data_IF_693257669802
#
_entry.id   IF_693257669802
#
_cell.length_a   1.000
_cell.length_b   1.000
_cell.length_c   1.000
_cell.angle_alpha   90.00
_cell.angle_beta   90.00
_cell.angle_gamma   90.00
#
_symmetry.space_group_name_H-M   'P 1'
#
loop_
_entity.id
_entity.type
_entity.pdbx_description
1 polymer ?
#
# COMPACT_ATOMS: atom_id res chain seq x y z
N UNK A 1 10.28 16.56 26.48
CA UNK A 1 8.61 15.98 26.67
C UNK A 1 8.54 17.63 25.16
N UNK A 2 9.06 18.92 26.06
CA UNK A 2 9.26 20.52 25.21
C UNK A 2 10.27 20.06 23.85
N UNK A 3 11.55 19.52 24.54
CA UNK A 3 12.68 19.26 23.47
C UNK A 3 12.10 18.38 21.96
N UNK A 4 11.40 17.28 22.05
CA UNK A 4 10.33 16.72 21.20
C UNK A 4 9.61 17.49 20.34
N UNK A 5 8.85 18.15 20.89
CA UNK A 5 7.67 19.34 20.66
C UNK A 5 8.46 20.39 19.64
N UNK A 6 9.72 20.88 19.83
CA UNK A 6 10.16 21.98 19.06
C UNK A 6 11.09 21.68 18.22
N UNK A 7 11.62 20.16 18.51
CA UNK A 7 12.54 19.62 17.41
C UNK A 7 11.54 19.05 16.02
N UNK A 8 10.37 19.08 16.01
CA UNK A 8 9.16 18.63 15.06
C UNK A 8 9.78 16.92 15.12
N UNK A 9 9.95 16.55 15.80
CA UNK A 9 10.29 14.75 15.39
C UNK A 9 9.53 13.87 14.53
N UNK A 10 8.09 14.54 14.30
CA UNK A 10 7.11 14.59 13.83
C UNK A 10 7.46 14.49 12.22
N UNK A 11 7.62 15.44 11.84
CA UNK A 11 7.75 16.13 10.90
C UNK A 11 9.30 15.65 10.36
N UNK A 12 10.19 15.36 10.87
CA UNK A 12 11.26 14.26 10.88
C UNK A 12 11.05 13.10 10.59
N UNK A 13 10.47 12.14 11.18
CA UNK A 13 9.56 10.88 11.36
C UNK A 13 8.68 10.34 9.90
N UNK A 14 8.23 11.37 9.87
CA UNK A 14 7.05 11.72 8.83
C UNK A 14 7.69 11.72 7.30
N UNK A 15 8.31 12.68 7.04
CA UNK A 15 9.65 12.82 5.89
C UNK A 15 11.18 11.74 5.55
N UNK A 16 11.61 10.80 6.58
CA UNK A 16 12.17 10.13 6.48
C UNK A 16 11.92 8.75 6.29
N UNK A 17 10.18 8.07 6.64
CA UNK A 17 9.51 7.32 6.40
C UNK A 17 9.61 6.98 5.23
N UNK A 18 8.63 8.07 4.44
CA UNK A 18 7.85 8.82 3.18
C UNK A 18 9.30 8.52 2.18
N UNK A 19 10.24 8.71 2.57
CA UNK A 19 11.53 9.04 1.80
C UNK A 19 12.03 7.39 1.73
N UNK A 20 12.04 6.99 2.76
CA UNK A 20 12.40 5.77 2.67
C UNK A 20 12.03 4.21 1.95
N UNK A 21 9.91 4.25 2.22
CA UNK A 21 9.55 3.64 1.23
C UNK A 21 9.48 3.88 0.10
N UNK A 22 9.36 5.65 -0.55
CA UNK A 22 9.50 5.70 -2.19
C UNK A 22 11.27 4.97 -2.46
N UNK A 23 12.32 4.98 -1.74
CA UNK A 23 13.43 4.37 -2.27
C UNK A 23 13.01 3.00 -2.12
N UNK A 24 12.62 2.13 -1.47
CA UNK A 24 12.39 0.71 -1.50
C UNK A 24 10.87 0.68 -2.72
N UNK A 25 10.37 1.34 -2.99
CA UNK A 25 9.56 1.08 -3.85
C UNK A 25 10.04 1.27 -5.45
N UNK A 26 10.98 2.48 -5.71
CA UNK A 26 11.58 2.76 -6.54
C UNK A 26 12.83 1.52 -7.06
N UNK A 27 13.58 1.10 -6.10
CA UNK A 27 14.39 -0.28 -6.34
C UNK A 27 13.31 -0.99 -6.47
N UNK A 28 12.97 -1.87 -5.60
CA UNK A 28 12.09 -2.84 -6.55
C UNK A 28 11.37 -2.24 -7.65
N UNK A 29 10.76 -1.95 -8.21
CA UNK A 29 10.27 -1.55 -9.67
C UNK A 29 11.37 -1.88 -10.78
N UNK A 30 12.14 -1.63 -9.92
CA UNK A 30 14.05 -1.94 -11.11
C UNK A 30 14.26 -3.34 -11.18
N UNK A 31 13.66 -3.95 -10.14
CA UNK A 31 13.93 -5.27 -10.48
C UNK A 31 13.54 -5.93 -10.86
N UNK A 32 12.27 -5.86 -10.50
CA UNK A 32 11.32 -6.74 -11.15
C UNK A 32 11.66 -7.09 -12.56
N UNK A 33 12.02 -6.15 -13.21
CA UNK A 33 12.74 -6.59 -14.79
C UNK A 33 13.68 -7.80 -15.25
N UNK A 34 14.42 -7.37 -13.74
CA UNK A 34 15.47 -8.15 -13.93
C UNK A 34 15.63 -9.49 -13.23
N UNK A 35 14.61 -9.76 -12.94
CA UNK A 35 14.27 -10.81 -11.80
C UNK A 35 13.08 -12.01 -12.39
N UNK A 36 12.30 -11.33 -13.16
CA UNK A 36 11.34 -11.71 -13.86
C UNK A 36 11.64 -11.51 -15.58
N UNK A 37 12.09 -13.20 -15.98
CA UNK A 37 12.16 -13.23 -17.87
C UNK A 37 10.64 -13.12 -18.64
N UNK A 38 9.75 -13.64 -17.81
CA UNK A 38 8.28 -13.89 -18.65
C UNK A 38 7.81 -12.08 -18.51
N UNK A 39 7.43 -11.91 -19.62
CA UNK A 39 6.50 -10.88 -20.22
C UNK A 39 5.46 -10.43 -19.56
N UNK A 40 4.88 -11.85 -19.25
CA UNK A 40 3.42 -11.33 -19.08
C UNK A 40 3.24 -11.64 -17.83
N UNK A 41 4.11 -12.02 -16.66
CA UNK A 41 4.12 -12.60 -15.24
C UNK A 41 4.88 -11.24 -15.04
N UNK A 42 6.00 -10.30 -15.92
CA UNK A 42 6.37 -9.01 -15.02
C UNK A 42 5.17 -7.95 -14.75
N UNK A 43 4.47 -7.74 -16.54
CA UNK A 43 3.22 -6.94 -16.23
C UNK A 43 2.62 -7.05 -14.48
N UNK A 44 1.86 -7.71 -14.60
CA UNK A 44 1.00 -8.27 -13.60
C UNK A 44 1.69 -7.76 -12.00
N UNK A 45 3.00 -8.62 -11.76
CA UNK A 45 3.83 -7.88 -10.42
C UNK A 45 4.03 -6.98 -10.77
N UNK A 46 4.12 -5.80 -11.75
CA UNK A 46 4.60 -4.64 -11.90
C UNK A 46 2.94 -3.79 -11.38
N UNK A 47 2.31 -4.30 -11.86
CA UNK A 47 0.73 -3.92 -11.87
C UNK A 47 0.48 -4.02 -10.16
N UNK A 48 0.58 -4.86 -9.64
CA UNK A 48 -0.05 -5.49 -8.18
C UNK A 48 0.77 -4.21 -7.43
N UNK A 49 2.41 -4.56 -7.71
CA UNK A 49 3.11 -3.30 -6.94
C UNK A 49 2.92 -1.96 -7.25
N UNK A 50 2.51 -1.54 -8.39
CA UNK A 50 1.98 -0.11 -8.55
C UNK A 50 0.41 0.30 -7.74
N UNK A 51 -0.25 -0.44 -8.18
CA UNK A 51 -1.62 -0.88 -7.19
C UNK A 51 -1.19 -0.81 -5.15
N UNK A 52 -0.60 -1.31 -5.05
CA UNK A 52 -0.18 -1.37 -3.35
C UNK A 52 0.83 -0.51 -3.19
N UNK A 53 1.42 0.08 -3.96
CA UNK A 53 2.39 1.87 -4.14
C UNK A 53 0.77 2.77 -3.62
N UNK A 54 0.48 2.73 -4.83
CA UNK A 54 -1.33 3.52 -4.45
C UNK A 54 -1.79 3.81 -3.41
N UNK A 55 -2.26 2.27 -2.89
CA UNK A 55 -3.04 2.48 -1.85
C UNK A 55 -1.93 2.82 -0.48
N UNK A 56 -1.13 2.37 -0.22
CA UNK A 56 0.21 3.17 0.77
C UNK A 56 0.24 4.59 0.26
N UNK A 57 0.53 5.21 -0.54
CA UNK A 57 0.24 6.49 -0.59
C UNK A 57 -0.63 7.42 -0.47
N UNK A 58 -1.97 6.42 -0.67
CA UNK A 58 -3.15 7.29 -0.50
C UNK A 58 -3.69 7.11 0.93
N UNK A 59 -2.74 6.10 1.74
CA UNK A 59 -3.15 6.08 3.10
C UNK A 59 -2.08 7.40 3.79
N UNK A 60 -1.09 7.31 3.29
CA UNK A 60 0.19 8.49 3.73
C UNK A 60 -0.59 9.94 3.64
N UNK A 61 -1.35 9.82 2.30
CA UNK A 61 -1.98 11.16 2.20
C UNK A 61 -3.06 11.68 3.00
N UNK A 62 -3.95 10.59 3.46
CA UNK A 62 -5.06 10.75 4.31
C UNK A 62 -4.42 10.55 6.16
N UNK A 63 -3.86 10.35 6.20
CA UNK A 63 -2.90 10.34 7.78
C UNK A 63 -2.41 11.80 7.58
N UNK A 64 -1.73 12.23 6.82
CA UNK A 64 -1.40 13.60 6.59
C UNK A 64 -2.92 14.82 7.04
N UNK A 65 -3.53 14.47 6.61
CA UNK A 65 -4.84 15.23 6.44
C UNK A 65 -5.41 14.84 8.04
N UNK A 66 -5.43 13.55 8.40
CA UNK A 66 -6.00 13.70 9.60
C UNK A 66 -5.32 13.86 11.04
N UNK A 67 -3.92 14.82 10.96
CA UNK A 67 -3.28 14.89 11.53
C UNK A 67 -3.21 16.46 11.46
N UNK A 68 -3.30 16.92 10.32
CA UNK A 68 -3.77 18.89 10.26
C UNK A 68 -5.24 18.98 10.41
N UNK A 69 -6.21 17.95 9.65
CA UNK A 69 -7.33 18.67 10.50
C UNK A 69 -8.07 17.76 11.66
N UNK A 70 -7.34 17.37 12.34
CA UNK A 70 -8.02 16.35 13.56
C UNK A 70 -8.94 17.30 14.84
N UNK A 71 -8.63 18.64 14.88
CA UNK A 71 -9.79 19.67 15.95
C UNK A 71 -10.98 19.37 14.95
N UNK A 72 -11.12 19.89 13.68
CA UNK A 72 -12.23 20.07 12.50
C UNK A 72 -12.80 18.21 12.28
N UNK A 73 -12.31 17.55 12.12
CA UNK A 73 -12.71 15.81 11.85
C UNK A 73 -13.22 15.67 13.34
N UNK A 74 -13.10 16.19 14.77
CA UNK A 74 -13.46 15.72 15.87
C UNK A 74 -14.71 16.44 16.13
N UNK A 75 -14.48 17.88 15.66
CA UNK A 75 -15.63 18.53 15.48
C UNK A 75 -16.98 18.33 15.18
N UNK A 76 -16.81 17.53 13.50
CA UNK A 76 -17.50 17.34 12.53
C UNK A 76 -18.24 15.93 13.48
N UNK A 77 -17.52 15.21 13.82
CA UNK A 77 -17.72 13.74 14.72
C UNK A 77 -18.89 13.96 15.10
N UNK A 78 -18.68 14.99 16.53
CA UNK A 78 -19.86 15.03 17.39
C UNK A 78 -20.83 16.40 16.64
N UNK A 79 -20.65 16.55 15.77
CA UNK A 79 -21.83 17.14 15.01
C UNK A 79 -22.85 16.11 14.04
N UNK A 80 -22.63 15.22 13.71
CA UNK A 80 -22.93 14.54 12.76
C UNK A 80 -23.41 13.17 13.57
N UNK A 81 -22.06 12.28 14.69
CA UNK A 81 -23.23 11.31 15.27
C UNK A 81 -22.92 9.95 14.78
N UNK A 82 -23.14 9.21 15.69
CA UNK A 82 -23.15 7.28 14.87
C UNK A 82 -24.40 7.09 14.05
N UNK A 83 -24.25 6.89 12.99
CA UNK A 83 -23.01 5.59 12.29
C UNK A 83 -22.04 6.59 11.85
N UNK A 84 -22.68 8.02 11.11
CA UNK A 84 -21.87 8.52 10.11
C UNK A 84 -20.28 9.10 10.31
N UNK A 85 -20.43 9.15 11.78
CA UNK A 85 -19.26 9.04 12.55
C UNK A 85 -18.12 8.53 12.31
N UNK A 86 -18.04 7.27 11.41
CA UNK A 86 -17.37 6.21 11.48
C UNK A 86 -16.33 6.35 10.59
N UNK A 87 -16.91 7.19 9.20
CA UNK A 87 -16.50 7.52 7.52
C UNK A 87 -15.35 8.71 8.23
N UNK A 88 -15.35 9.49 9.43
CA UNK A 88 -15.45 10.57 9.54
C UNK A 88 -13.83 10.71 10.15
N UNK A 89 -13.62 9.19 10.50
CA UNK A 89 -12.46 8.45 11.15
C UNK A 89 -11.49 8.54 10.22
N UNK A 90 -10.61 9.14 9.57
CA UNK A 90 -10.01 9.27 8.67
C UNK A 90 -8.57 8.39 9.51
N UNK A 91 -8.60 8.10 10.46
CA UNK A 91 -7.10 7.82 11.51
C UNK A 91 -7.29 6.36 11.13
N UNK A 92 -8.83 5.53 10.74
CA UNK A 92 -9.05 4.26 10.83
C UNK A 92 -8.81 4.18 9.45
N UNK A 93 -9.06 4.66 8.71
CA UNK A 93 -9.01 4.67 7.04
C UNK A 93 -7.45 4.82 6.71
N UNK A 94 -6.65 5.16 7.59
CA UNK A 94 -4.99 5.45 6.99
C UNK A 94 -4.61 4.25 7.18
N UNK A 95 -4.39 3.64 8.41
CA UNK A 95 -4.18 2.38 9.07
C UNK A 95 -4.17 1.23 7.84
N UNK A 96 -5.77 0.95 7.61
CA UNK A 96 -6.36 0.03 6.32
C UNK A 96 -5.39 0.35 5.27
N UNK A 97 -5.44 1.31 5.00
CA UNK A 97 -4.33 1.53 3.34
C UNK A 97 -3.26 1.48 3.66
N UNK A 98 -2.60 2.03 4.52
CA UNK A 98 -1.45 1.85 4.37
C UNK A 98 -1.08 0.21 4.94
N UNK A 99 -1.86 -0.68 5.67
CA UNK A 99 -1.55 -2.27 5.82
C UNK A 99 -1.70 -3.29 4.33
N UNK A 100 -3.19 -1.91 3.39
CA UNK A 100 -3.19 -3.23 2.06
C UNK A 100 -1.57 -2.59 1.35
N UNK A 101 -1.24 -1.38 1.47
CA UNK A 101 -0.30 -1.02 0.76
C UNK A 101 1.30 -2.12 1.13
N UNK A 102 1.20 -1.86 2.40
CA UNK A 102 2.67 -2.74 2.70
C UNK A 102 2.24 -4.22 3.08
N UNK A 103 1.57 -5.15 2.95
CA UNK A 103 1.01 -6.26 2.69
C UNK A 103 1.77 -6.85 1.32
N UNK A 104 1.38 -5.60 0.47
CA UNK A 104 1.54 -5.92 -1.11
C UNK A 104 2.89 -5.55 -1.61
N UNK A 105 3.77 -4.49 -0.81
CA UNK A 105 4.99 -4.27 -0.83
C UNK A 105 5.97 -5.55 -0.38
N UNK A 106 5.29 -6.41 0.60
CA UNK A 106 6.14 -7.30 1.45
C UNK A 106 6.12 -8.82 0.47
N UNK A 107 4.51 -8.92 0.15
CA UNK A 107 4.79 -10.05 -1.06
C UNK A 107 5.56 -9.67 -2.28
N UNK A 108 5.43 -8.69 -2.81
CA UNK A 108 6.03 -8.20 -4.50
C UNK A 108 7.84 -8.47 -3.69
N UNK A 109 7.76 -7.99 -2.53
CA UNK A 109 9.33 -8.11 -2.20
C UNK A 109 9.91 -9.43 -2.31
N UNK A 110 9.07 -10.17 -1.50
CA UNK A 110 9.47 -12.06 -0.94
C UNK A 110 9.13 -12.42 -2.45
N UNK A 111 8.43 -12.44 -3.53
CA UNK A 111 8.42 -12.89 -4.87
C UNK A 111 9.79 -12.52 -5.48
N UNK A 112 10.11 -11.46 -5.51
CA UNK A 112 11.52 -11.40 -6.50
C UNK A 112 12.31 -11.98 -5.64
N UNK A 113 12.31 -11.62 -4.18
CA UNK A 113 13.76 -12.55 -3.87
C UNK A 113 13.97 -14.03 -3.57
N UNK A 114 12.67 -14.49 -3.92
CA UNK A 114 12.57 -16.11 -3.48
C UNK A 114 13.11 -17.00 -4.38
N UNK A 115 13.09 -16.23 -5.99
CA UNK A 115 13.96 -16.81 -7.30
C UNK A 115 12.94 -17.46 -7.81
N UNK A 116 11.55 -17.69 -7.23
CA UNK A 116 10.56 -18.75 -8.33
C UNK A 116 9.28 -18.36 -8.52
N UNK A 117 10.14 -17.52 -9.79
CA UNK A 117 8.71 -16.96 -10.66
C UNK A 117 8.73 -17.56 -11.90
N UNK A 118 8.14 -19.08 -11.96
CA UNK A 118 7.91 -20.08 -12.62
C UNK A 118 6.52 -20.17 -12.90
N UNK A 119 5.83 -19.93 -12.06
CA UNK A 119 4.39 -19.64 -11.86
C UNK A 119 3.27 -18.63 -11.65
N UNK A 120 2.36 -18.28 -12.37
CA UNK A 120 1.37 -17.01 -12.29
C UNK A 120 1.04 -17.35 -10.60
N UNK A 121 1.48 -16.19 -10.01
CA UNK A 121 1.27 -15.61 -8.10
C UNK A 121 0.24 -14.94 -7.63
N UNK A 122 -0.34 -14.87 -8.52
CA UNK A 122 -1.79 -14.62 -8.38
C UNK A 122 -2.32 -15.04 -7.24
N UNK A 123 -2.30 -16.73 -7.37
CA UNK A 123 -3.36 -17.24 -6.99
C UNK A 123 -2.60 -17.55 -4.94
N UNK A 124 -1.87 -17.25 -5.26
CA UNK A 124 -0.55 -17.31 -3.79
C UNK A 124 -1.17 -16.23 -2.53
N UNK A 125 -1.83 -15.05 -3.12
CA UNK A 125 -1.76 -13.64 -2.38
C UNK A 125 -3.12 -14.35 -1.26
N UNK A 126 -2.68 -13.54 0.15
CA UNK A 126 -3.70 -13.78 0.46
C UNK A 126 -4.80 -12.77 0.33
N UNK A 127 -5.61 -12.77 0.64
CA UNK A 127 -7.19 -11.87 0.29
C UNK A 127 -6.96 -10.53 1.27
N UNK A 128 -7.09 -9.38 0.21
CA UNK A 128 -7.74 -8.95 -0.83
C UNK A 128 -7.07 -8.75 -1.70
N UNK A 129 -5.42 -8.80 -2.07
CA UNK A 129 -4.85 -9.08 -3.31
C UNK A 129 -5.57 -9.69 -4.05
N UNK A 130 -5.81 -10.29 -4.32
CA UNK A 130 -6.63 -11.48 -5.73
C UNK A 130 -7.44 -11.01 -6.30
N UNK A 131 -8.43 -10.04 -5.21
CA UNK A 131 -9.65 -9.64 -5.82
C UNK A 131 -9.17 -8.23 -6.81
N UNK A 132 -8.20 -7.25 -5.46
CA UNK A 132 -7.99 -6.01 -6.04
C UNK A 132 -6.60 -6.13 -7.55
N UNK A 133 -6.36 -7.65 -7.71
CA UNK A 133 -5.36 -7.86 -9.46
C UNK A 133 -6.39 -7.85 -9.76
N UNK A 134 -7.50 -8.92 -9.82
CA UNK A 134 -8.35 -9.56 -10.48
C UNK A 134 -9.53 -8.68 -11.11
N UNK A 135 -9.65 -7.69 -10.43
CA UNK A 135 -10.42 -6.25 -10.58
C UNK A 135 -9.77 -5.49 -11.59
N UNK A 136 -8.50 -5.08 -11.55
CA UNK A 136 -7.49 -4.32 -12.75
C UNK A 136 -6.93 -5.26 -13.53
N UNK A 137 -6.37 -6.29 -13.48
CA UNK A 137 -5.90 -6.99 -15.02
C UNK A 137 -7.06 -7.88 -15.27
N UNK A 138 -7.97 -8.32 -14.87
CA UNK A 138 -9.49 -8.92 -16.00
C UNK A 138 -9.17 -10.17 -15.10
N UNK A 139 -10.10 -11.00 -15.77
CA UNK A 139 -10.55 -12.57 -15.37
C UNK A 139 -8.19 -13.20 -16.09
N UNK A 140 -7.87 -13.32 -15.21
CA UNK A 140 -6.36 -14.22 -15.72
C UNK A 140 -6.98 -15.97 -15.99
N UNK A 141 -6.68 -15.87 -17.20
CA UNK A 141 -7.15 -17.60 -17.73
C UNK A 141 -5.98 -18.46 -16.85
N UNK A 142 -6.62 -19.31 -16.24
CA UNK A 142 -5.83 -20.59 -15.77
C UNK A 142 -5.36 -21.38 -16.77
N UNK A 143 -4.38 -21.58 -16.73
CA UNK A 143 -3.52 -21.97 -18.14
C UNK A 143 -3.63 -23.83 -17.67
N UNK A 144 -4.19 -24.18 -18.06
CA UNK A 144 -4.39 -25.65 -17.39
C UNK A 144 -3.38 -26.57 -17.75
N UNK A 145 -2.68 -27.26 -16.56
CA UNK A 145 -1.58 -28.33 -16.86
C UNK A 145 -2.68 -29.00 -17.29
N UNK A 146 -1.62 -29.72 -18.56
CA UNK A 146 -2.40 -31.17 -19.51
C UNK A 146 -1.24 -31.64 -18.81
#
# INVERSE_FOLDING_TARGET
MVTHMVMDEFLLHASTFGLGVYIIASHNLKLIPQQVPDPEIRRTVRNVALVGGGFFLLGYIVWLIDDWACRHLIDARHAVGIPVAFLLELHGWWHILTAIGGYIGVAVVDLITAGEVTEDPTDSFAWPIPFAVRLVTGPTKSVKKA
#
